data_IF_882445783353
#
_entry.id   IF_882445783353
#
_cell.length_a   1.000
_cell.length_b   1.000
_cell.length_c   1.000
_cell.angle_alpha   90.00
_cell.angle_beta   90.00
_cell.angle_gamma   90.00
#
_symmetry.space_group_name_H-M   'P 1'
#
loop_
_entity.id
_entity.type
_entity.pdbx_description
1 polymer ?
#
# COMPACT_ATOMS: atom_id res chain seq x y z
N UNK A 1 19.67 1.82 11.33
CA UNK A 1 18.71 1.44 11.98
C UNK A 1 16.99 1.96 11.62
N UNK A 2 16.85 2.91 11.00
CA UNK A 2 15.88 3.52 10.54
C UNK A 2 15.08 2.96 9.17
N UNK A 3 15.59 2.13 8.47
CA UNK A 3 15.39 1.31 7.62
C UNK A 3 14.56 0.17 7.73
N UNK A 4 15.03 -0.50 9.09
CA UNK A 4 14.51 -2.08 9.66
C UNK A 4 13.28 -1.35 10.12
N UNK A 5 13.24 -0.06 11.34
CA UNK A 5 12.31 0.28 11.82
C UNK A 5 11.08 0.75 11.00
N UNK A 6 10.95 1.14 9.19
CA UNK A 6 10.33 1.45 8.79
C UNK A 6 9.71 0.10 8.16
N UNK A 7 10.59 -0.67 8.07
CA UNK A 7 10.09 -2.45 7.17
C UNK A 7 8.74 -2.74 8.30
N UNK A 8 9.47 -2.70 9.41
CA UNK A 8 9.21 -3.58 10.77
C UNK A 8 7.42 -2.25 10.85
N UNK A 9 7.45 -1.54 10.82
CA UNK A 9 5.93 -0.49 10.43
C UNK A 9 5.23 -1.10 9.40
N UNK A 10 5.61 -1.13 8.31
CA UNK A 10 4.96 -0.90 7.27
C UNK A 10 4.55 -2.69 6.40
N UNK A 11 5.50 -3.54 6.89
CA UNK A 11 5.39 -4.65 6.23
C UNK A 11 4.25 -5.65 6.12
N UNK A 12 3.10 -5.42 6.51
CA UNK A 12 1.58 -6.28 6.72
C UNK A 12 1.23 -5.21 5.56
N UNK A 13 1.09 -3.96 5.61
CA UNK A 13 0.62 -3.07 4.95
C UNK A 13 0.74 -3.28 3.21
N UNK A 14 2.65 -3.32 3.11
CA UNK A 14 2.64 -3.75 1.86
C UNK A 14 2.31 -4.96 1.20
N UNK A 15 2.24 -6.15 2.23
CA UNK A 15 1.68 -7.28 1.91
C UNK A 15 0.09 -7.17 1.49
N UNK A 16 -0.65 -6.69 2.09
CA UNK A 16 -2.08 -6.42 1.99
C UNK A 16 -2.37 -5.59 0.47
N UNK A 17 -0.98 -4.18 0.32
CA UNK A 17 -1.72 -3.53 -1.08
C UNK A 17 -1.14 -4.84 -2.40
N UNK A 18 -0.02 -5.25 -1.96
CA UNK A 18 0.51 -6.50 -2.96
C UNK A 18 -0.82 -7.38 -3.47
N UNK A 19 -1.48 -8.19 -2.32
CA UNK A 19 -2.77 -8.40 -2.63
C UNK A 19 -4.06 -8.06 -3.41
N UNK A 20 -4.03 -6.87 -2.42
CA UNK A 20 -5.65 -6.25 -3.12
C UNK A 20 -4.80 -6.11 -4.86
N UNK A 21 -3.90 -5.64 -5.01
CA UNK A 21 -3.33 -5.19 -6.88
C UNK A 21 -3.23 -6.68 -7.77
N UNK A 22 -3.05 -7.78 -6.80
CA UNK A 22 -2.99 -8.69 -7.92
C UNK A 22 -4.64 -9.29 -7.69
N UNK A 23 -5.51 -8.97 -6.58
CA UNK A 23 -6.60 -9.59 -7.22
C UNK A 23 -7.73 -8.62 -7.77
N UNK A 24 -7.16 -7.18 -8.32
CA UNK A 24 -7.94 -6.47 -9.00
C UNK A 24 -9.23 -6.79 -10.19
N UNK A 25 -8.32 -8.18 -10.74
CA UNK A 25 -8.71 -8.82 -12.12
C UNK A 25 -9.60 -10.06 -11.55
N UNK A 26 -9.98 -10.14 -10.53
CA UNK A 26 -10.40 -11.45 -9.85
C UNK A 26 -11.64 -11.53 -8.86
N UNK A 27 -13.17 -10.22 -9.35
CA UNK A 27 -14.16 -9.83 -8.45
C UNK A 27 -13.96 -10.96 -7.70
N UNK A 28 -14.78 -10.58 -6.18
CA UNK A 28 -14.84 -11.37 -5.31
C UNK A 28 -14.06 -12.53 -4.62
N UNK A 29 -13.24 -12.31 -5.52
CA UNK A 29 -12.07 -13.26 -4.96
C UNK A 29 -10.32 -12.52 -4.42
N UNK A 30 -9.76 -13.32 -3.76
CA UNK A 30 -8.21 -12.88 -3.29
C UNK A 30 -7.13 -13.90 -3.93
N UNK A 31 -6.28 -13.20 -4.52
CA UNK A 31 -4.84 -14.04 -5.04
C UNK A 31 -3.83 -13.75 -4.42
N UNK A 32 -3.72 -14.66 -3.38
CA UNK A 32 -2.48 -14.81 -2.55
C UNK A 32 -1.36 -15.57 -3.10
N UNK A 33 -1.37 -16.49 -3.95
CA UNK A 33 -0.15 -16.74 -5.33
C UNK A 33 -1.37 -17.19 -6.07
N UNK A 34 0.00 -17.90 -7.66
CA UNK A 34 -0.95 -18.19 -8.41
C UNK A 34 -1.46 -19.31 -8.56
N UNK A 35 -1.48 -20.22 -7.51
CA UNK A 35 -1.80 -21.23 -7.88
C UNK A 35 -3.33 -21.32 -6.43
N UNK A 36 -3.47 -20.22 -5.69
CA UNK A 36 -4.07 -20.23 -4.48
C UNK A 36 -4.91 -18.71 -4.38
N UNK A 37 -5.98 -19.20 -5.03
CA UNK A 37 -7.05 -17.90 -5.35
C UNK A 37 -8.24 -18.39 -4.35
N UNK A 38 -8.33 -17.53 -3.33
CA UNK A 38 -9.43 -17.65 -2.18
C UNK A 38 -10.79 -16.57 -2.47
N UNK A 39 -12.26 -17.59 -2.08
CA UNK A 39 -13.49 -16.81 -1.94
C UNK A 39 -13.62 -16.16 -0.86
N UNK A 40 -14.64 -15.48 -0.08
CA UNK A 40 -15.01 -14.99 0.74
C UNK A 40 -15.30 -16.19 1.72
N UNK A 41 -16.26 -17.31 1.18
CA UNK A 41 -16.46 -18.53 1.59
C UNK A 41 -15.63 -19.08 2.46
N UNK A 42 -14.76 -19.33 1.67
CA UNK A 42 -12.67 -19.75 2.40
C UNK A 42 -12.38 -18.95 3.17
N UNK A 43 -12.57 -17.27 3.50
CA UNK A 43 -12.11 -16.64 4.09
C UNK A 43 -13.11 -17.15 6.10
N UNK A 44 -14.03 -17.25 5.83
CA UNK A 44 -14.58 -18.21 6.68
C UNK A 44 -14.29 -19.38 7.57
N UNK A 45 -13.54 -20.00 7.24
CA UNK A 45 -12.47 -20.89 7.49
C UNK A 45 -11.72 -20.82 8.89
N UNK A 46 -11.62 -19.27 9.14
CA UNK A 46 -10.71 -19.15 10.12
C UNK A 46 -11.04 -18.10 10.76
N UNK A 47 -11.83 -18.09 12.35
CA UNK A 47 -12.25 -17.21 13.36
C UNK A 47 -11.61 -15.87 13.00
N UNK A 48 -12.32 -14.52 13.03
CA UNK A 48 -11.67 -13.37 12.70
C UNK A 48 -11.43 -12.80 11.02
N UNK A 49 -11.50 -13.70 10.51
CA UNK A 49 -10.64 -13.84 9.03
C UNK A 49 -11.42 -13.03 8.21
N UNK A 50 -12.83 -13.20 8.24
CA UNK A 50 -13.80 -12.30 7.61
C UNK A 50 -13.76 -11.00 7.30
N UNK A 51 -13.43 -10.48 8.20
CA UNK A 51 -13.57 -8.73 8.30
C UNK A 51 -12.39 -8.61 7.24
N UNK A 52 -11.49 -9.02 7.37
CA UNK A 52 -10.17 -8.45 6.72
C UNK A 52 -10.49 -8.55 5.23
N UNK A 53 -10.81 -9.64 5.28
CA UNK A 53 -11.33 -10.57 3.65
C UNK A 53 -12.23 -9.82 2.89
N UNK A 54 -13.53 -9.04 3.85
CA UNK A 54 -14.40 -8.14 3.39
C UNK A 54 -13.62 -6.91 3.07
N UNK A 55 -13.07 -6.36 4.08
CA UNK A 55 -11.87 -5.20 3.68
C UNK A 55 -10.92 -5.04 2.76
N UNK A 56 -10.15 -6.17 2.29
CA UNK A 56 -9.39 -6.47 1.22
C UNK A 56 -10.18 -6.40 -0.06
N UNK A 57 -11.27 -7.42 -0.18
CA UNK A 57 -12.33 -7.14 -1.15
C UNK A 57 -12.71 -6.01 -1.56
N UNK A 58 -13.60 -5.14 -0.81
CA UNK A 58 -13.38 -3.58 -1.08
C UNK A 58 -12.87 -2.86 -1.51
N UNK A 59 -11.47 -3.03 -1.28
CA UNK A 59 -10.36 -2.07 -1.57
C UNK A 59 -10.00 -2.64 -2.89
N UNK A 60 -9.68 -3.79 -3.18
CA UNK A 60 -9.52 -4.68 -4.43
C UNK A 60 -9.98 -3.92 -5.43
N UNK A 61 -11.83 -3.98 -4.94
CA UNK A 61 -12.74 -2.98 -5.83
C UNK A 61 -12.87 -1.65 -5.90
N UNK A 62 -12.91 -1.02 -4.78
CA UNK A 62 -12.12 0.51 -5.15
C UNK A 62 -10.96 0.57 -6.50
N UNK A 63 -9.60 -0.33 -6.23
CA UNK A 63 -8.14 -0.14 -6.95
C UNK A 63 -8.93 -0.16 -8.07
N UNK A 64 -9.86 -1.44 -8.54
CA UNK A 64 -10.43 -1.45 -10.03
C UNK A 64 -11.54 -0.90 -10.67
N UNK A 65 -12.42 -0.14 -9.67
CA UNK A 65 -12.86 1.35 -10.03
C UNK A 65 -12.20 2.59 -10.73
N UNK A 66 -11.23 2.86 -9.90
CA UNK A 66 -10.18 3.82 -10.08
C UNK A 66 -9.27 3.62 -11.22
N UNK A 67 -9.56 1.98 -12.22
CA UNK A 67 -8.74 1.93 -12.43
C UNK A 67 -7.02 2.27 -12.36
N UNK A 68 -6.57 1.80 -11.20
CA UNK A 68 -5.31 2.28 -10.79
C UNK A 68 -3.96 1.30 -11.78
N UNK A 69 -2.73 2.41 -12.07
CA UNK A 69 -2.31 2.03 -12.93
C UNK A 69 -1.12 1.32 -12.19
N UNK A 70 -0.01 0.83 -13.26
CA UNK A 70 1.48 0.13 -12.35
C UNK A 70 1.85 0.85 -11.93
N UNK A 71 2.11 2.18 -12.47
CA UNK A 71 3.16 3.33 -12.09
C UNK A 71 2.56 3.89 -10.50
N UNK A 72 1.08 4.07 -10.36
CA UNK A 72 0.15 4.21 -9.44
C UNK A 72 0.73 3.42 -8.18
N UNK A 73 0.70 2.32 -8.42
CA UNK A 73 0.24 1.40 -7.69
C UNK A 73 2.29 1.31 -6.88
N UNK A 74 3.23 1.11 -7.47
CA UNK A 74 4.59 1.25 -7.23
C UNK A 74 4.97 2.47 -6.59
N UNK A 75 4.29 3.65 -6.62
CA UNK A 75 4.24 4.92 -5.86
C UNK A 75 3.64 4.47 -4.32
N UNK A 76 2.40 4.02 -4.66
CA UNK A 76 1.96 3.59 -3.62
C UNK A 76 2.70 3.05 -2.58
N UNK A 77 2.85 1.68 -2.57
CA UNK A 77 3.75 1.32 -1.94
C UNK A 77 5.21 1.78 -1.86
N UNK A 78 5.83 2.71 -2.35
CA UNK A 78 6.87 2.97 -1.71
C UNK A 78 6.41 4.16 -0.54
N UNK A 79 5.29 4.99 -0.94
CA UNK A 79 4.63 5.80 0.09
C UNK A 79 4.32 5.35 1.81
N UNK A 80 3.62 3.88 1.11
CA UNK A 80 3.22 3.39 2.49
C UNK A 80 4.89 2.38 3.65
N UNK A 81 5.93 2.50 2.50
CA UNK A 81 7.16 2.50 3.17
C UNK A 81 8.09 3.41 4.26
N UNK A 82 7.35 4.27 3.90
CA UNK A 82 8.35 5.88 3.92
C UNK A 82 7.29 6.39 5.12
N UNK A 83 5.64 6.67 5.20
CA UNK A 83 5.13 7.01 5.88
C UNK A 83 4.79 6.16 6.75
N UNK A 84 4.47 5.19 7.01
CA UNK A 84 3.83 4.24 8.09
C UNK A 84 5.08 4.16 9.72
N UNK A 85 6.18 4.46 9.41
CA UNK A 85 6.68 4.02 10.96
C UNK A 85 7.56 5.97 10.86
N UNK A 86 7.23 7.04 10.22
CA UNK A 86 8.03 8.39 9.94
C UNK A 86 7.73 8.78 11.29
N UNK A 87 6.60 8.60 12.64
CA UNK A 87 6.32 9.02 13.27
C UNK A 87 6.48 8.24 14.39
N UNK A 88 6.74 7.65 14.26
CA UNK A 88 7.05 6.40 15.54
C UNK A 88 8.80 6.22 15.59
N UNK A 89 9.42 7.06 15.24
CA UNK A 89 10.53 7.47 15.94
C UNK A 89 11.00 7.85 17.15
N UNK A 90 11.41 7.02 18.09
CA UNK A 90 11.93 7.23 19.45
C UNK A 90 12.71 7.87 20.08
N UNK A 91 13.25 8.41 18.98
CA UNK A 91 14.88 9.66 18.43
C UNK A 91 14.52 10.75 18.48
N UNK A 92 14.78 11.59 19.17
CA UNK A 92 14.66 12.95 18.94
C UNK A 92 15.99 13.86 18.56
N UNK A 93 17.12 13.19 18.35
CA UNK A 93 18.32 13.69 18.01
C UNK A 93 18.77 14.24 16.45
N UNK A 94 19.10 15.23 16.92
CA UNK A 94 19.58 16.11 14.89
C UNK A 94 19.38 15.12 13.96
N UNK A 95 20.08 14.11 13.85
CA UNK A 95 20.74 12.94 12.69
C UNK A 95 19.34 12.61 12.26
N UNK A 96 18.33 12.02 13.51
CA UNK A 96 16.78 11.88 13.65
C UNK A 96 15.84 13.32 12.91
N UNK A 97 16.09 13.92 12.88
CA UNK A 97 15.84 14.97 12.14
C UNK A 97 15.56 15.08 11.01
N UNK A 98 17.04 15.24 10.56
CA UNK A 98 17.78 15.50 8.57
C UNK A 98 17.16 13.83 8.28
N UNK A 99 17.06 13.04 9.02
CA UNK A 99 16.33 11.74 8.10
C UNK A 99 14.72 11.79 8.14
N UNK A 100 13.82 12.08 9.08
CA UNK A 100 12.64 12.66 9.14
C UNK A 100 12.66 13.65 7.75
N UNK A 101 13.38 14.72 7.55
CA UNK A 101 12.77 15.79 6.65
C UNK A 101 13.46 15.10 5.15
N UNK A 102 14.48 14.23 5.22
CA UNK A 102 14.59 13.41 4.05
C UNK A 102 13.26 12.64 3.60
N UNK A 103 12.91 11.91 4.57
CA UNK A 103 11.85 11.23 4.12
C UNK A 103 10.54 12.08 3.77
N UNK A 104 10.14 13.16 4.49
CA UNK A 104 9.43 13.69 3.75
C UNK A 104 9.26 14.58 2.34
N UNK A 105 10.63 14.89 2.52
CA UNK A 105 11.16 15.63 0.80
C UNK A 105 11.03 14.29 0.30
N UNK A 106 11.20 12.79 0.15
CA UNK A 106 10.90 11.50 -0.51
C UNK A 106 9.55 11.56 -0.66
N UNK A 107 8.15 11.79 0.30
CA UNK A 107 7.09 11.93 -0.18
C UNK A 107 6.71 12.85 -1.09
N UNK A 108 7.30 14.09 -0.79
CA UNK A 108 6.39 14.94 -1.49
C UNK A 108 7.14 14.65 -2.94
N UNK A 109 8.26 13.99 -3.53
CA UNK A 109 8.38 13.80 -4.86
C UNK A 109 7.90 12.69 -5.11
N UNK A 110 7.30 11.68 -4.29
CA UNK A 110 6.37 10.79 -5.24
C UNK A 110 5.05 11.32 -5.08
N UNK A 111 4.65 12.50 -4.14
CA UNK A 111 3.21 13.00 -4.54
C UNK A 111 3.12 13.82 -5.98
N UNK A 112 4.34 14.05 -5.93
CA UNK A 112 4.48 14.56 -7.15
C UNK A 112 4.41 14.19 -8.77
N UNK A 113 5.47 13.03 -8.14
CA UNK A 113 5.64 11.81 -9.64
C UNK A 113 4.16 11.54 -9.67
N UNK A 114 2.83 11.01 -8.75
CA UNK A 114 1.43 10.88 -8.57
C UNK A 114 0.52 11.54 -9.73
N UNK A 115 1.18 13.03 -9.44
CA UNK A 115 0.44 13.81 -9.89
C UNK A 115 0.73 13.69 -11.64
N UNK A 116 1.73 14.10 -11.80
CA UNK A 116 2.24 14.14 -13.02
C UNK A 116 1.71 12.64 -13.83
N UNK A 117 1.58 11.62 -13.13
CA UNK A 117 1.22 10.10 -13.72
C UNK A 117 -0.21 10.46 -14.51
N UNK A 118 -1.36 11.04 -13.16
CA UNK A 118 -2.49 11.29 -13.61
C UNK A 118 -2.74 12.78 -14.73
N UNK A 119 -2.11 13.64 -14.48
CA UNK A 119 -1.75 14.62 -15.70
C UNK A 119 -1.22 13.99 -17.29
N UNK A 120 -0.60 12.96 -17.47
CA UNK A 120 -0.16 12.13 -18.60
C UNK A 120 -1.17 10.92 -18.68
N UNK A 121 -2.07 10.89 -18.11
CA UNK A 121 -3.51 9.87 -18.22
C UNK A 121 -4.79 10.59 -18.76
N UNK A 122 -4.45 11.67 -18.78
CA UNK A 122 -5.23 12.97 -19.47
C UNK A 122 -6.97 13.23 -18.14
N UNK A 123 -5.99 13.12 -16.38
CA UNK A 123 -7.38 13.03 -15.66
C UNK A 123 -6.91 14.96 -15.01
N UNK A 124 -7.52 15.34 -15.15
CA UNK A 124 -7.15 17.16 -14.42
C UNK A 124 -7.81 17.08 -13.21
N UNK A 125 -7.19 17.35 -12.24
CA UNK A 125 -7.42 17.86 -10.82
C UNK A 125 -8.30 18.63 -10.47
#
# INVERSE_FOLDING_TARGET
>A
HDQVHLLECAWLEILMICLVWRSMEHPGKLLFAPNLLLDRNQGKCVEGMVEIFDMLLATSSRLRMMNLQGEEFVCLKSIILLNSGVYTFLSSTLKSLEEKDHIHRVLDKMTDTLIHLMAKAGLTL
#
